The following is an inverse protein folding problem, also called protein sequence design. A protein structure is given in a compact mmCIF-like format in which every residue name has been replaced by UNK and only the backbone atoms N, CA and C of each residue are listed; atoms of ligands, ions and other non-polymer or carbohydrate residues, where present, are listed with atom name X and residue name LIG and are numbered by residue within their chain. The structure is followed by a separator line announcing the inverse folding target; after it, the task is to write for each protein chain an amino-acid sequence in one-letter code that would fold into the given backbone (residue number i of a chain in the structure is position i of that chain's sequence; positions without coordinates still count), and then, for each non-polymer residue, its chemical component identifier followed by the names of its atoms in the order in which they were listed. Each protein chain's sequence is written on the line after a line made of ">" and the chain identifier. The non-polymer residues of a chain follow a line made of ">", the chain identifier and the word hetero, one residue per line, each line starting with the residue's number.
data_IF_630423308748
#
_entry.id   IF_630423308748
#
_cell.length_a   1.000
_cell.length_b   1.000
_cell.length_c   1.000
_cell.angle_alpha   90.00
_cell.angle_beta   90.00
_cell.angle_gamma   90.00
#
_symmetry.space_group_name_H-M   'P 1'
#
loop_
_entity.id
_entity.type
_entity.pdbx_description
1 polymer ?
#
# COMPACT_ATOMS: atom_id res chain seq x y z
N UNK A 1 36.28 -11.61 -18.59
CA UNK A 1 34.73 -11.67 -17.76
C UNK A 1 34.48 -13.01 -17.46
N UNK A 2 33.97 -13.26 -16.33
CA UNK A 2 34.02 -14.52 -15.48
C UNK A 2 32.71 -15.17 -15.87
N UNK A 3 32.20 -16.27 -15.91
CA UNK A 3 31.16 -16.82 -15.78
C UNK A 3 30.37 -16.27 -15.06
N UNK A 4 30.19 -16.06 -13.89
CA UNK A 4 29.67 -15.22 -12.97
C UNK A 4 29.03 -13.71 -13.25
N UNK A 5 29.82 -13.24 -13.86
CA UNK A 5 29.75 -11.71 -14.31
C UNK A 5 28.39 -12.07 -15.45
N UNK A 6 28.50 -12.75 -16.27
CA UNK A 6 27.90 -12.94 -17.70
C UNK A 6 26.46 -13.30 -16.98
N UNK A 7 26.10 -14.21 -16.03
CA UNK A 7 24.87 -14.68 -15.14
C UNK A 7 24.54 -13.62 -15.03
N UNK A 8 25.60 -12.58 -14.07
CA UNK A 8 25.02 -11.31 -13.87
C UNK A 8 24.15 -10.33 -14.30
N UNK A 9 24.50 -10.26 -15.28
CA UNK A 9 23.81 -9.41 -17.03
C UNK A 9 22.83 -10.14 -17.10
N UNK A 10 22.83 -11.44 -17.53
CA UNK A 10 21.83 -11.88 -18.00
C UNK A 10 20.41 -11.89 -17.50
N UNK A 11 20.77 -11.86 -15.42
CA UNK A 11 19.29 -12.25 -14.57
C UNK A 11 19.34 -10.81 -14.62
N UNK A 12 19.93 -9.71 -15.17
CA UNK A 12 19.70 -8.21 -14.66
C UNK A 12 18.98 -7.85 -15.69
N UNK A 13 19.78 -8.32 -17.01
CA UNK A 13 18.37 -7.68 -18.40
C UNK A 13 17.04 -8.44 -18.74
N UNK A 14 16.93 -9.81 -18.10
CA UNK A 14 15.49 -10.47 -17.53
C UNK A 14 14.85 -9.39 -16.88
N UNK A 15 15.34 -9.49 -15.81
CA UNK A 15 14.45 -9.25 -14.69
C UNK A 15 14.41 -7.05 -15.12
N UNK A 16 14.89 -6.50 -15.54
CA UNK A 16 14.84 -5.15 -16.28
C UNK A 16 13.49 -5.27 -17.38
N UNK A 17 13.09 -6.24 -17.76
CA UNK A 17 12.67 -6.75 -19.26
C UNK A 17 11.10 -6.99 -18.56
N UNK A 18 11.00 -7.95 -17.30
CA UNK A 18 10.14 -8.54 -16.35
C UNK A 18 9.57 -7.03 -16.24
N UNK A 19 10.04 -6.68 -15.43
CA UNK A 19 9.86 -5.30 -14.37
C UNK A 19 9.01 -4.33 -15.66
N UNK A 20 9.44 -4.44 -16.85
CA UNK A 20 8.60 -3.43 -17.80
C UNK A 20 7.33 -3.89 -18.61
N UNK A 21 7.08 -5.47 -18.39
CA UNK A 21 6.21 -6.18 -18.71
C UNK A 21 4.88 -6.34 -17.75
N UNK A 22 5.15 -6.01 -16.32
CA UNK A 22 4.49 -5.94 -15.44
C UNK A 22 4.13 -4.81 -15.52
N UNK A 23 4.88 -3.21 -15.23
CA UNK A 23 4.69 -2.12 -14.74
C UNK A 23 3.63 -1.72 -15.91
N UNK A 24 3.39 -2.23 -17.49
CA UNK A 24 2.73 -1.47 -18.41
C UNK A 24 1.58 -2.01 -18.35
N UNK A 25 1.11 -3.62 -17.50
CA UNK A 25 0.17 -4.39 -17.56
C UNK A 25 -0.99 -3.70 -16.49
N UNK A 26 -0.57 -2.61 -15.57
CA UNK A 26 -1.12 -2.24 -14.20
C UNK A 26 -2.50 -1.29 -14.76
N UNK A 27 -3.87 -1.46 -14.11
CA UNK A 27 -4.47 -0.71 -14.59
C UNK A 27 -4.08 0.98 -13.74
N UNK A 28 -5.08 2.09 -14.03
CA UNK A 28 -4.71 3.32 -13.61
C UNK A 28 -4.69 4.04 -12.17
N UNK A 29 -5.84 3.32 -11.97
CA UNK A 29 -6.31 3.21 -10.39
C UNK A 29 -5.26 2.88 -9.68
N UNK A 30 -4.42 1.98 -9.68
CA UNK A 30 -3.19 1.37 -8.92
C UNK A 30 -2.19 2.14 -8.86
N UNK A 31 -2.07 3.44 -10.13
CA UNK A 31 -0.40 3.83 -10.54
C UNK A 31 0.04 4.62 -8.66
N UNK A 32 -0.98 5.43 -7.90
CA UNK A 32 -0.53 6.12 -6.73
C UNK A 32 0.03 4.47 -6.18
N UNK A 33 -0.88 4.17 -5.76
CA UNK A 33 -0.29 2.64 -4.67
C UNK A 33 1.36 2.17 -5.08
N UNK A 34 1.18 1.89 -6.74
CA UNK A 34 2.16 1.40 -7.24
C UNK A 34 3.37 2.08 -6.97
N UNK A 35 3.16 3.34 -7.41
CA UNK A 35 4.61 4.20 -6.85
C UNK A 35 4.90 4.17 -5.40
N UNK A 36 4.01 4.51 -4.16
CA UNK A 36 4.32 4.51 -3.50
C UNK A 36 5.16 2.31 -2.70
N UNK A 37 4.28 1.50 -3.73
CA UNK A 37 4.63 0.11 -3.42
C UNK A 37 6.66 0.26 -4.21
N UNK A 38 6.69 0.87 -5.20
CA UNK A 38 8.11 0.72 -5.84
C UNK A 38 9.45 1.57 -4.39
N UNK A 39 8.61 2.01 -3.88
CA UNK A 39 9.25 3.20 -3.18
C UNK A 39 9.48 1.75 -1.77
N UNK A 40 8.74 1.64 -1.39
CA UNK A 40 9.16 0.02 -0.51
C UNK A 40 9.87 -0.68 -0.85
N UNK A 41 10.01 -0.46 -1.87
CA UNK A 41 10.99 -1.98 -2.72
C UNK A 41 12.19 -1.70 -2.93
N UNK A 42 12.43 -0.12 -2.83
CA UNK A 42 13.84 0.41 -2.67
C UNK A 42 14.66 0.04 -1.48
N UNK A 43 14.21 -0.41 -0.36
CA UNK A 43 14.81 -0.55 0.32
C UNK A 43 15.22 -2.10 0.56
N UNK A 44 15.56 -2.30 -0.25
CA UNK A 44 16.38 -3.33 -0.37
C UNK A 44 17.87 -2.57 -0.22
N UNK A 45 18.24 -1.69 -0.17
CA UNK A 45 19.18 -0.34 -0.03
C UNK A 45 19.61 -0.93 1.50
N UNK A 46 18.43 -1.90 2.23
CA UNK A 46 18.80 -2.20 3.59
C UNK A 46 19.97 -3.26 3.77
N UNK A 47 20.12 -4.27 2.90
CA UNK A 47 20.95 -5.19 2.16
C UNK A 47 22.37 -4.93 2.16
N UNK A 48 22.48 -3.74 1.74
CA UNK A 48 23.73 -3.32 1.66
C UNK A 48 24.41 -2.15 2.71
N UNK A 49 23.30 -1.82 3.38
CA UNK A 49 23.84 -1.04 4.64
C UNK A 49 24.28 -2.15 5.83
N UNK A 50 23.32 -3.05 6.50
CA UNK A 50 23.71 -3.92 6.78
C UNK A 50 25.45 -4.99 6.69
N UNK A 51 25.68 -4.89 5.55
CA UNK A 51 26.84 -5.41 4.75
C UNK A 51 27.95 -4.37 5.02
N UNK A 52 27.89 -3.13 4.65
CA UNK A 52 28.78 -2.01 4.85
C UNK A 52 28.58 -1.75 6.76
N UNK A 53 27.93 -1.60 7.33
CA UNK A 53 27.67 -1.71 8.91
C UNK A 53 28.86 -2.50 9.27
N UNK A 54 28.65 -3.96 9.06
CA UNK A 54 29.19 -5.06 9.28
C UNK A 54 30.66 -5.59 9.06
N UNK A 55 31.31 -5.21 7.95
CA UNK A 55 31.98 -5.06 6.91
C UNK A 55 33.64 -4.92 7.78
N UNK A 56 33.66 -4.04 8.87
CA UNK A 56 34.35 -3.75 9.82
C UNK A 56 35.92 -2.88 9.22
N UNK A 57 35.34 -1.93 8.61
CA UNK A 57 36.26 -1.00 7.10
C UNK A 57 36.80 -0.08 8.25
N UNK A 58 36.22 0.42 9.72
CA UNK A 58 37.04 1.34 10.48
C UNK A 58 35.97 1.88 11.33
N UNK A 59 36.33 2.78 11.85
CA UNK A 59 34.93 3.84 12.62
C UNK A 59 34.09 4.75 11.81
N UNK A 60 34.76 5.53 10.93
CA UNK A 60 34.24 6.37 9.88
C UNK A 60 32.86 5.66 9.39
N UNK A 61 33.50 4.33 8.50
CA UNK A 61 32.59 3.24 7.76
C UNK A 61 31.32 2.65 8.88
N UNK A 62 31.50 2.59 10.02
CA UNK A 62 30.59 1.94 11.32
C UNK A 62 29.55 2.82 11.25
N UNK A 63 30.35 3.75 11.62
CA UNK A 63 29.10 5.38 11.57
C UNK A 63 28.54 5.32 10.66
N UNK A 64 28.98 5.98 8.94
CA UNK A 64 28.47 5.55 7.99
C UNK A 64 27.21 4.44 7.80
N UNK A 65 27.35 3.40 8.24
CA UNK A 65 27.17 2.09 7.69
C UNK A 65 25.23 2.20 8.81
N UNK A 66 25.75 2.50 9.76
CA UNK A 66 25.07 2.74 11.02
C UNK A 66 23.73 3.89 10.60
N UNK A 67 24.33 5.02 9.99
CA UNK A 67 23.55 6.06 9.69
C UNK A 67 22.26 5.19 8.09
N UNK A 68 22.91 4.82 7.38
CA UNK A 68 22.57 4.12 5.96
C UNK A 68 21.24 2.67 6.63
N UNK A 69 21.77 2.16 7.57
CA UNK A 69 21.07 1.42 8.40
C UNK A 69 19.51 1.80 8.76
N UNK A 70 19.58 2.96 9.71
CA UNK A 70 18.40 3.68 10.33
C UNK A 70 17.75 4.08 9.05
N UNK A 71 17.94 5.11 8.02
CA UNK A 71 17.75 5.64 6.82
C UNK A 71 17.11 4.38 5.97
N UNK A 72 17.80 3.04 5.62
CA UNK A 72 16.96 2.01 4.81
C UNK A 72 15.78 2.02 5.73
N UNK A 73 16.06 1.65 6.53
CA UNK A 73 14.66 1.05 8.01
C UNK A 73 13.42 1.78 7.54
N UNK A 74 13.77 3.33 7.58
CA UNK A 74 13.01 4.19 7.38
C UNK A 74 11.97 4.40 5.80
N UNK A 75 12.61 4.26 5.09
CA UNK A 75 12.84 3.50 3.61
C UNK A 75 11.39 2.68 3.53
N UNK A 76 11.82 1.36 4.07
CA UNK A 76 11.33 0.39 4.33
C UNK A 76 9.93 0.38 4.90
N UNK A 77 9.85 0.58 6.22
CA UNK A 77 8.27 0.49 7.05
C UNK A 77 7.87 1.69 6.46
N UNK A 78 8.69 3.26 6.56
CA UNK A 78 7.74 4.02 5.55
C UNK A 78 6.68 4.13 4.58
N UNK A 79 7.52 3.01 3.46
CA UNK A 79 7.02 2.81 2.45
C UNK A 79 5.96 1.70 2.18
N UNK A 80 6.20 0.75 3.39
CA UNK A 80 5.27 -0.35 3.69
C UNK A 80 3.73 0.14 4.14
N UNK A 81 4.12 0.86 5.09
CA UNK A 81 2.60 1.81 5.87
C UNK A 81 1.83 2.96 5.09
N UNK A 82 2.49 3.02 4.69
CA UNK A 82 2.14 3.89 3.25
C UNK A 82 0.93 2.86 2.06
N UNK A 83 2.01 2.43 1.67
CA UNK A 83 1.31 1.55 0.53
C UNK A 83 0.23 0.67 1.00
N UNK A 84 0.20 0.00 2.59
CA UNK A 84 -1.07 -0.44 3.23
C UNK A 84 -2.40 0.03 3.54
N UNK A 85 -1.83 1.12 3.48
CA UNK A 85 -3.02 2.39 3.79
C UNK A 85 -3.53 3.23 2.63
N UNK A 86 -2.63 3.14 1.17
CA UNK A 86 -3.03 3.17 0.02
C UNK A 86 -3.78 1.69 -0.33
N UNK A 87 -3.73 0.48 -0.12
CA UNK A 87 -4.68 -0.52 -0.58
C UNK A 87 -5.71 -0.68 0.29
N UNK A 88 -5.56 -0.65 1.74
CA UNK A 88 -7.00 -0.60 2.45
C UNK A 88 -8.50 0.15 2.05
N UNK A 89 -8.24 1.57 1.16
CA UNK A 89 -9.09 1.99 0.29
C UNK A 89 -10.19 0.99 -0.87
N UNK A 90 -8.94 0.39 -1.15
CA UNK A 90 -9.60 -0.57 -2.11
C UNK A 90 -10.35 -2.07 -1.54
N UNK A 91 -10.09 -1.98 -0.48
CA UNK A 91 -11.27 -2.98 0.54
C UNK A 91 -12.64 -2.48 0.69
N UNK A 92 -13.58 -2.98 -0.48
CA UNK A 92 -14.95 -2.63 0.06
C UNK A 92 -15.29 -2.79 1.51
N UNK A 93 -15.81 -1.81 1.89
CA UNK A 93 -15.86 -2.05 3.69
C UNK A 93 -17.37 -2.94 3.44
N UNK A 94 -17.05 -4.21 3.80
CA UNK A 94 -18.14 -5.28 3.77
C UNK A 94 -17.92 -5.89 5.45
N UNK A 95 -19.04 -5.35 6.22
CA UNK A 95 -19.76 -5.65 7.49
C UNK A 95 -19.31 -5.11 8.99
N UNK A 96 -19.05 -3.72 8.44
CA UNK A 96 -20.07 -3.45 9.70
C UNK A 96 -21.18 -3.87 10.44
N UNK A 97 -21.31 -4.53 11.10
CA UNK A 97 -22.35 -5.34 11.90
C UNK A 97 -23.40 -4.15 11.77
N UNK A 98 -24.75 -4.09 11.21
CA UNK A 98 -25.49 -3.86 11.23
C UNK A 98 -26.19 -4.18 12.58
N UNK A 99 -26.62 -3.31 13.77
CA UNK A 99 -26.94 -4.06 14.83
C UNK A 99 -28.66 -3.96 14.34
N UNK A 100 -29.35 -5.11 14.23
CA UNK A 100 -30.65 -5.23 14.01
C UNK A 100 -31.37 -4.80 15.41
N UNK A 101 -32.06 -3.95 15.24
CA UNK A 101 -33.25 -3.42 16.33
C UNK A 101 -34.18 -3.27 15.02
N UNK A 102 -35.29 -3.92 15.02
CA UNK A 102 -36.56 -4.34 14.49
C UNK A 102 -37.96 -4.26 15.40
N UNK A 103 -38.47 -3.01 15.21
CA UNK A 103 -40.03 -2.65 16.06
C UNK A 103 -40.22 -1.15 15.78
N UNK A 104 -41.20 -1.16 14.59
CA UNK A 104 -42.42 -1.17 14.53
C UNK A 104 -43.14 -0.37 13.75
N UNK A 105 -43.34 -0.91 12.57
CA UNK A 105 -43.96 -0.43 11.28
C UNK A 105 -45.53 -1.35 11.60
N UNK A 106 -46.13 -0.90 12.67
CA UNK A 106 -47.44 -1.34 12.76
C UNK A 106 -48.31 -0.08 13.25
N UNK A 107 -48.47 1.14 12.89
CA UNK A 107 -49.96 1.86 12.98
C UNK A 107 -49.87 3.09 11.88
N UNK A 108 -50.46 3.03 10.95
CA UNK A 108 -50.86 4.06 9.84
C UNK A 108 -52.32 4.03 10.34
N UNK A 109 -53.31 4.99 11.24
CA UNK A 109 -54.51 5.33 11.13
C UNK A 109 -55.05 5.43 10.05
N UNK A 110 -56.30 5.41 9.39
CA UNK A 110 -56.96 5.48 8.71
C UNK A 110 -57.51 6.60 7.99
N UNK A 111 -57.20 7.29 7.01
CA UNK A 111 -57.79 8.67 6.64
C UNK A 111 -59.35 8.55 7.16
N UNK A 112 -59.53 9.29 7.08
CA UNK A 112 -61.48 9.89 7.92
C UNK A 112 -61.78 11.01 7.24
N UNK A 113 -62.41 10.30 5.86
CA UNK A 113 -63.33 11.34 5.35
C UNK A 113 -64.44 11.97 6.12
N UNK A 114 -64.30 13.10 5.83
CA UNK A 114 -65.64 14.74 6.27
C UNK A 114 -65.27 14.83 7.44
N UNK A 115 -65.45 16.38 7.44
CA UNK A 115 -65.65 17.02 7.96
C UNK A 115 -65.85 18.48 6.85
N UNK A 116 -66.46 18.88 5.78
CA UNK A 116 -67.93 19.79 6.02
C UNK A 116 -67.31 21.27 6.09
N UNK A 117 -66.92 22.16 4.87
CA UNK A 117 -67.74 22.80 4.40
C UNK A 117 -67.73 24.38 5.25
N UNK A 118 -68.28 25.30 4.88
CA UNK A 118 -67.66 26.55 3.67
C UNK A 118 -67.43 28.12 4.37
N UNK A 119 -66.97 28.80 3.31
CA UNK A 119 -67.27 30.30 3.51
C UNK A 119 -66.48 30.71 4.10
N UNK A 120 -66.17 32.62 3.90
CA UNK A 120 -66.12 33.55 2.94
C UNK A 120 -65.16 33.90 2.37
#
# INVERSE_FOLDING_TARGET
>A
MTALSIIELYVFVLAAFVGYQVITRVPPLLHTPLMSATNAISGISLVGSLVAAGADHGSVSTYLGFIAVVAATINVVGGFLITDRMLKMFKKEGSKKREVGGEKSANLPASDEKSARPKS
#
